data_IF_255763146616
#
_entry.id   IF_255763146616
#
_cell.length_a   1.000
_cell.length_b   1.000
_cell.length_c   1.000
_cell.angle_alpha   90.00
_cell.angle_beta   90.00
_cell.angle_gamma   90.00
#
_symmetry.space_group_name_H-M   'P 1'
#
loop_
_entity.id
_entity.type
_entity.pdbx_description
1 polymer ?
#
# COMPACT_ATOMS: atom_id res chain seq x y z
N UNK A 1 2.32 3.78 -55.12
CA UNK A 1 3.48 2.90 -55.22
C UNK A 1 3.42 2.14 -54.20
N UNK A 2 2.77 0.79 -54.33
CA UNK A 2 2.58 -0.52 -53.39
C UNK A 2 3.64 -1.56 -53.29
N UNK A 3 4.24 -1.61 -52.26
CA UNK A 3 5.45 -2.66 -52.19
C UNK A 3 4.54 -3.72 -50.69
N UNK A 4 4.05 -4.73 -51.42
CA UNK A 4 3.48 -5.86 -50.70
C UNK A 4 4.83 -7.27 -50.63
N UNK A 5 5.32 -7.40 -49.37
CA UNK A 5 6.31 -8.69 -48.80
C UNK A 5 5.14 -9.70 -48.26
N UNK A 6 5.29 -10.43 -49.01
CA UNK A 6 4.76 -12.39 -48.37
C UNK A 6 5.70 -12.71 -47.98
N UNK A 7 5.82 -13.52 -46.80
CA UNK A 7 6.68 -14.23 -45.99
C UNK A 7 5.57 -15.75 -46.27
N UNK A 8 7.17 -16.54 -46.91
CA UNK A 8 6.33 -17.84 -46.61
C UNK A 8 6.60 -18.75 -45.18
N UNK A 9 5.73 -19.88 -45.16
CA UNK A 9 5.46 -20.66 -44.16
C UNK A 9 6.21 -21.78 -44.61
N UNK A 10 7.34 -21.91 -43.49
CA UNK A 10 7.68 -23.19 -43.82
C UNK A 10 7.68 -23.97 -42.60
N UNK A 11 6.77 -25.50 -42.56
CA UNK A 11 6.62 -26.64 -41.94
C UNK A 11 7.89 -27.29 -41.75
N UNK A 12 8.44 -27.99 -40.81
CA UNK A 12 9.25 -28.65 -40.77
C UNK A 12 8.68 -29.85 -39.48
N UNK A 13 8.44 -31.23 -40.12
CA UNK A 13 8.27 -32.44 -39.38
C UNK A 13 9.06 -33.50 -38.76
N UNK A 14 9.12 -33.28 -37.12
CA UNK A 14 10.21 -34.34 -37.16
C UNK A 14 9.91 -35.80 -36.34
N UNK A 15 9.84 -36.93 -36.40
CA UNK A 15 9.72 -38.24 -36.43
C UNK A 15 9.70 -38.60 -35.06
N UNK A 16 8.93 -39.42 -34.78
CA UNK A 16 9.24 -40.40 -33.21
C UNK A 16 9.97 -41.36 -33.58
N UNK A 17 10.57 -41.92 -32.59
CA UNK A 17 11.42 -43.45 -32.56
C UNK A 17 11.16 -43.86 -31.31
N UNK A 18 9.79 -45.05 -31.11
CA UNK A 18 9.62 -45.68 -29.48
C UNK A 18 10.66 -46.75 -29.83
N UNK A 19 11.51 -47.05 -28.73
CA UNK A 19 12.35 -48.61 -28.52
C UNK A 19 11.73 -48.42 -26.93
N UNK A 20 11.12 -49.97 -27.29
CA UNK A 20 10.91 -51.13 -26.26
C UNK A 20 12.08 -51.84 -26.16
N UNK A 21 12.61 -52.47 -25.10
CA UNK A 21 12.94 -53.69 -24.67
C UNK A 21 12.25 -54.02 -23.47
N UNK A 22 11.43 -55.21 -23.36
CA UNK A 22 11.37 -56.03 -22.59
C UNK A 22 12.51 -56.87 -21.84
N UNK A 23 12.40 -57.56 -20.61
CA UNK A 23 12.97 -58.61 -20.45
C UNK A 23 13.01 -58.82 -18.76
N UNK A 24 12.15 -60.17 -18.72
CA UNK A 24 11.51 -60.57 -17.85
C UNK A 24 12.67 -61.02 -16.90
N UNK A 25 12.48 -61.06 -16.28
CA UNK A 25 13.06 -62.05 -14.80
C UNK A 25 12.62 -61.66 -13.12
N UNK A 26 11.73 -62.67 -12.89
CA UNK A 26 11.45 -63.20 -11.28
C UNK A 26 11.76 -64.63 -10.94
N UNK A 27 12.41 -65.00 -9.59
CA UNK A 27 12.10 -64.15 -8.39
C UNK A 27 12.69 -64.37 -7.40
N UNK A 28 12.92 -63.50 -6.32
CA UNK A 28 13.49 -64.27 -4.56
C UNK A 28 12.47 -63.34 -3.93
N UNK A 29 11.62 -64.08 -3.30
CA UNK A 29 11.33 -63.30 -1.55
C UNK A 29 12.30 -62.99 -1.08
N UNK A 30 11.93 -62.08 -0.34
CA UNK A 30 12.58 -61.30 1.19
C UNK A 30 11.50 -60.53 1.96
N UNK A 31 11.18 -60.44 3.52
CA UNK A 31 10.02 -59.30 4.31
C UNK A 31 10.85 -58.20 4.35
N UNK A 32 10.21 -57.38 3.57
CA UNK A 32 10.46 -55.61 4.07
C UNK A 32 8.71 -55.23 4.10
N UNK A 33 8.90 -55.35 5.80
CA UNK A 33 7.62 -53.99 6.11
C UNK A 33 7.75 -52.75 5.54
N UNK A 34 6.38 -52.72 4.94
CA UNK A 34 6.37 -50.88 4.12
C UNK A 34 6.41 -50.33 4.97
N UNK A 35 7.21 -49.04 5.11
CA UNK A 35 7.58 -48.09 5.69
C UNK A 35 6.18 -47.08 5.33
N UNK A 36 5.91 -46.68 6.38
CA UNK A 36 4.86 -46.16 6.12
C UNK A 36 5.17 -44.30 5.02
N UNK A 37 4.16 -44.08 4.50
CA UNK A 37 4.49 -42.66 3.61
C UNK A 37 5.22 -41.71 4.39
N UNK A 38 6.43 -41.29 4.70
CA UNK A 38 6.33 -40.03 5.46
C UNK A 38 5.87 -38.75 4.93
N UNK A 39 4.99 -38.01 5.78
CA UNK A 39 4.29 -36.81 5.59
C UNK A 39 5.34 -35.67 4.73
N UNK A 40 5.10 -35.70 3.46
CA UNK A 40 6.17 -34.28 3.01
C UNK A 40 5.81 -33.25 3.92
N UNK A 41 7.03 -33.17 4.84
CA UNK A 41 6.77 -31.93 5.68
C UNK A 41 7.03 -30.58 4.57
N UNK A 42 6.26 -29.85 3.97
CA UNK A 42 5.89 -28.54 3.53
C UNK A 42 6.61 -28.03 4.44
N UNK A 43 7.92 -27.10 3.68
CA UNK A 43 9.07 -26.22 4.55
C UNK A 43 7.50 -24.86 5.33
N UNK A 44 7.19 -24.82 6.45
CA UNK A 44 6.37 -23.37 6.48
C UNK A 44 7.49 -22.02 6.25
N UNK A 45 6.43 -21.48 5.49
CA UNK A 45 7.18 -20.49 4.45
C UNK A 45 7.67 -19.51 5.65
N UNK A 46 8.64 -19.35 5.67
CA UNK A 46 8.96 -17.80 6.70
C UNK A 46 8.38 -16.94 6.56
N UNK A 47 7.73 -16.51 7.53
CA UNK A 47 6.96 -15.27 7.66
C UNK A 47 7.81 -14.11 7.28
N UNK A 48 7.76 -12.93 6.73
CA UNK A 48 8.11 -12.25 5.98
C UNK A 48 8.59 -11.62 7.20
N UNK A 49 9.60 -10.88 7.32
CA UNK A 49 10.39 -10.00 8.20
C UNK A 49 9.18 -8.55 8.46
N UNK A 50 9.31 -8.34 9.72
CA UNK A 50 8.55 -6.55 9.84
C UNK A 50 9.75 -5.21 9.73
N UNK A 51 10.80 -5.54 9.59
CA UNK A 51 11.73 -4.68 9.55
C UNK A 51 13.06 -4.97 8.30
N UNK A 52 13.24 -3.92 7.57
CA UNK A 52 14.04 -3.98 6.80
C UNK A 52 15.04 -2.94 6.58
N UNK A 53 16.79 -2.16 6.61
CA UNK A 53 17.60 -1.90 6.69
C UNK A 53 18.43 -1.77 6.01
N UNK A 54 19.31 -0.87 5.65
CA UNK A 54 20.63 -1.00 4.60
C UNK A 54 21.06 0.38 4.63
N UNK A 55 22.38 -0.11 4.78
CA UNK A 55 23.56 1.55 4.64
C UNK A 55 24.63 1.16 3.74
N UNK A 56 24.37 2.24 2.88
CA UNK A 56 25.70 1.96 1.61
C UNK A 56 26.26 3.64 2.14
N UNK A 57 27.51 4.17 1.40
CA UNK A 57 27.90 5.17 1.06
C UNK A 57 27.43 6.51 0.94
N UNK A 58 26.06 6.12 0.40
CA UNK A 58 25.82 7.15 -0.41
C UNK A 58 23.83 7.01 0.37
N UNK A 59 23.31 6.50 0.97
CA UNK A 59 22.18 6.38 1.37
C UNK A 59 22.04 5.01 2.48
N UNK A 60 20.85 5.84 2.94
CA UNK A 60 20.65 5.17 4.42
C UNK A 60 18.72 4.88 4.22
N UNK A 61 18.22 3.37 4.39
CA UNK A 61 17.09 3.09 3.68
C UNK A 61 16.31 2.13 5.02
N UNK A 62 15.66 2.60 5.51
CA UNK A 62 14.67 1.51 6.80
C UNK A 62 13.46 1.15 6.14
N UNK A 63 12.75 -0.12 5.95
CA UNK A 63 11.33 -0.46 6.34
C UNK A 63 10.75 -0.56 8.06
N UNK A 64 9.80 -0.02 8.10
CA UNK A 64 9.07 -0.73 9.08
C UNK A 64 7.12 -1.23 9.26
N UNK A 65 7.16 -2.66 9.48
CA UNK A 65 5.59 -3.04 9.59
C UNK A 65 5.04 -2.85 10.76
N UNK A 66 3.98 -2.83 11.01
CA UNK A 66 3.32 -2.89 12.02
C UNK A 66 2.68 -4.15 12.24
N UNK A 67 2.98 -5.27 14.07
CA UNK A 67 2.63 -6.47 13.94
C UNK A 67 1.24 -6.87 13.52
N UNK A 68 0.39 -6.41 13.35
CA UNK A 68 -1.05 -6.62 12.81
C UNK A 68 -0.97 -7.11 11.59
N UNK A 69 -0.13 -7.08 10.66
CA UNK A 69 0.27 -7.43 9.31
C UNK A 69 0.71 -9.16 9.19
N UNK A 70 0.79 -9.38 10.51
CA UNK A 70 1.03 -10.76 10.43
C UNK A 70 -0.57 -11.78 10.35
N UNK A 71 -1.95 -11.15 10.96
CA UNK A 71 -2.49 -11.74 10.87
C UNK A 71 -2.68 -11.87 9.11
N UNK A 72 -2.09 -11.25 8.29
CA UNK A 72 -2.47 -11.00 6.46
C UNK A 72 -1.52 -11.38 5.85
N UNK A 73 -1.14 -12.88 6.00
CA UNK A 73 0.54 -13.36 4.96
C UNK A 73 0.25 -12.86 3.97
N UNK A 74 -0.49 -13.05 3.04
CA UNK A 74 -0.37 -12.28 1.68
C UNK A 74 -0.23 -10.87 1.63
N UNK A 75 -0.72 -10.09 2.37
CA UNK A 75 -0.84 -8.86 2.33
C UNK A 75 0.90 -8.44 2.71
N UNK A 76 1.58 -8.89 4.07
CA UNK A 76 2.85 -9.29 4.50
C UNK A 76 3.68 -9.47 3.35
N UNK A 77 3.77 -10.66 3.18
CA UNK A 77 4.68 -11.24 2.20
C UNK A 77 4.56 -10.06 0.76
N UNK A 78 3.48 -9.70 0.47
CA UNK A 78 3.62 -8.68 -0.66
C UNK A 78 3.85 -7.17 -0.32
N UNK A 79 3.48 -6.45 0.52
CA UNK A 79 4.05 -5.12 1.23
C UNK A 79 5.77 -5.26 1.35
N UNK A 80 6.17 -6.30 1.91
CA UNK A 80 7.29 -6.51 2.59
C UNK A 80 8.47 -6.51 0.90
N UNK A 81 8.15 -7.39 0.15
CA UNK A 81 8.67 -7.81 -0.81
C UNK A 81 8.46 -5.78 -1.93
N UNK A 82 7.43 -5.44 -2.05
CA UNK A 82 7.49 -3.96 -2.59
C UNK A 82 8.16 -2.93 -1.94
N UNK A 83 7.91 -2.85 -0.94
CA UNK A 83 8.80 -1.91 0.01
C UNK A 83 10.57 -1.55 -0.06
N UNK A 84 10.60 -3.16 0.33
CA UNK A 84 12.40 -3.43 -0.02
C UNK A 84 13.02 -3.12 -1.42
N UNK A 85 12.20 -3.39 -2.33
CA UNK A 85 12.88 -3.44 -3.88
C UNK A 85 12.75 -2.47 -4.16
N UNK A 86 11.75 -1.24 -3.59
CA UNK A 86 11.19 0.15 -3.34
C UNK A 86 12.86 1.04 -2.53
N UNK A 87 13.07 0.80 -2.11
CA UNK A 87 13.91 0.65 -0.69
C UNK A 87 16.27 0.65 -1.44
N UNK A 88 15.99 -0.60 -2.26
CA UNK A 88 17.18 -0.65 -2.84
C UNK A 88 17.21 0.08 -4.05
N UNK A 89 15.90 0.24 -4.84
CA UNK A 89 16.33 1.45 -5.94
C UNK A 89 16.47 2.57 -5.75
N UNK A 90 16.05 3.32 -4.26
CA UNK A 90 16.11 4.25 -3.92
C UNK A 90 17.91 4.63 -3.30
N UNK A 91 18.57 3.46 -2.86
CA UNK A 91 19.94 3.76 -2.42
C UNK A 91 20.62 2.88 -3.92
N UNK A 92 20.36 2.54 -4.70
CA UNK A 92 21.02 2.13 -6.23
C UNK A 92 21.02 3.97 -6.82
N UNK A 93 19.58 4.40 -6.93
CA UNK A 93 19.96 6.05 -7.14
C UNK A 93 20.55 6.87 -6.62
N UNK A 94 20.54 6.93 -5.23
CA UNK A 94 21.90 7.55 -4.53
C UNK A 94 22.89 7.19 -4.81
N UNK A 95 23.53 6.37 -5.08
CA UNK A 95 24.61 5.84 -5.72
C UNK A 95 25.13 6.60 -6.82
N UNK A 96 24.43 6.92 -8.26
CA UNK A 96 24.55 6.92 -9.57
C UNK A 96 24.05 8.52 -9.17
N UNK A 97 23.18 9.50 -8.58
CA UNK A 97 23.34 10.67 -8.48
C UNK A 97 24.35 11.38 -7.57
N UNK A 98 24.97 10.83 -6.34
CA UNK A 98 26.25 11.54 -6.28
C UNK A 98 27.57 11.32 -7.24
N UNK A 99 27.60 9.84 -7.67
CA UNK A 99 28.67 9.60 -8.86
C UNK A 99 28.78 10.76 -9.78
N UNK A 100 27.68 11.13 -10.25
CA UNK A 100 27.52 12.30 -11.52
C UNK A 100 27.83 13.56 -10.88
N UNK A 101 26.72 13.84 -10.24
CA UNK A 101 27.04 14.76 -9.04
C UNK A 101 28.66 15.01 -8.71
N UNK A 102 29.82 14.98 -8.23
CA UNK A 102 30.95 14.76 -7.95
C UNK A 102 30.65 14.77 -6.68
N UNK A 103 30.08 14.71 -5.81
CA UNK A 103 29.48 15.35 -4.78
C UNK A 103 29.36 13.60 -3.60
N UNK A 104 30.37 13.04 -3.09
CA UNK A 104 30.65 11.87 -2.71
C UNK A 104 29.90 11.74 -1.01
N UNK A 105 29.84 12.57 -0.64
CA UNK A 105 29.34 12.74 0.92
C UNK A 105 27.88 13.39 1.14
N UNK A 106 26.90 13.06 0.02
CA UNK A 106 25.68 13.56 0.35
C UNK A 106 24.46 12.13 0.46
N UNK A 107 24.76 12.07 2.01
CA UNK A 107 23.97 10.57 1.68
C UNK A 107 22.48 11.05 2.35
N UNK A 108 21.93 10.05 1.25
CA UNK A 108 20.14 10.14 0.85
C UNK A 108 19.26 9.68 2.42
N UNK A 109 18.35 9.74 2.51
CA UNK A 109 17.81 8.95 3.50
C UNK A 109 16.02 8.70 2.96
N UNK A 110 15.86 7.06 3.18
CA UNK A 110 14.46 7.28 2.92
C UNK A 110 13.88 6.26 4.08
N UNK A 111 12.86 6.43 4.94
CA UNK A 111 12.43 5.51 5.85
C UNK A 111 10.48 5.57 5.49
N UNK A 112 10.30 4.36 4.94
CA UNK A 112 9.19 3.78 5.09
C UNK A 112 8.80 3.38 6.25
N UNK A 113 7.48 3.69 7.30
CA UNK A 113 6.59 3.26 7.94
C UNK A 113 5.35 2.71 7.59
N UNK A 114 4.61 1.27 7.71
CA UNK A 114 3.52 1.38 7.87
C UNK A 114 2.69 1.02 10.05
N UNK A 115 1.95 1.71 9.17
CA UNK A 115 1.12 1.50 11.08
C UNK A 115 -0.72 1.37 10.74
N UNK A 116 -1.19 0.28 11.49
CA UNK A 116 -2.51 0.07 11.50
C UNK A 116 -3.30 0.74 11.88
N UNK A 117 -3.84 1.12 10.68
CA UNK A 117 -5.40 2.22 10.87
C UNK A 117 -6.63 1.64 11.50
N UNK A 118 -7.07 0.93 10.88
CA UNK A 118 -8.68 0.05 11.25
C UNK A 118 -8.69 -1.12 10.68
N UNK A 119 -9.63 -2.21 11.50
CA UNK A 119 -9.67 -3.10 11.35
C UNK A 119 -11.15 -3.54 10.70
N UNK A 120 -11.55 -4.60 9.85
CA UNK A 120 -12.82 -4.46 9.84
C UNK A 120 -13.56 -5.74 10.01
N UNK A 121 -14.36 -6.33 9.42
CA UNK A 121 -15.06 -7.77 9.06
C UNK A 121 -14.19 -8.41 7.98
N UNK A 122 -14.44 -7.35 6.74
CA UNK A 122 -13.38 -7.42 5.34
C UNK A 122 -12.40 -7.25 5.11
N UNK A 123 -11.92 -5.69 5.71
CA UNK A 123 -10.92 -4.97 5.49
C UNK A 123 -10.00 -4.94 6.43
N UNK A 124 -8.58 -4.90 6.12
CA UNK A 124 -7.68 -4.08 6.55
C UNK A 124 -6.89 -3.05 6.31
N UNK A 125 -6.97 -1.79 7.03
CA UNK A 125 -6.39 -0.45 6.21
C UNK A 125 -5.31 -0.29 7.59
N UNK A 126 -4.39 0.02 6.27
CA UNK A 126 -2.58 0.70 6.61
C UNK A 126 -2.45 1.73 6.25
N UNK A 127 -2.26 2.91 7.05
CA UNK A 127 -1.44 4.25 6.91
C UNK A 127 0.47 3.93 6.76
N UNK A 128 0.98 3.86 5.25
CA UNK A 128 1.91 4.14 5.06
C UNK A 128 2.25 5.70 4.59
N UNK A 129 3.73 5.72 5.57
CA UNK A 129 4.51 7.57 5.93
C UNK A 129 5.92 6.93 5.15
N UNK A 130 5.99 7.53 3.83
CA UNK A 130 7.31 7.55 3.22
C UNK A 130 8.05 9.25 3.57
N UNK A 131 9.28 8.98 4.45
CA UNK A 131 10.49 10.32 4.83
C UNK A 131 11.35 9.79 3.47
N UNK A 132 11.84 10.80 2.83
CA UNK A 132 12.45 10.59 2.44
C UNK A 132 13.65 12.62 2.22
N UNK A 133 14.65 12.05 1.99
CA UNK A 133 16.13 12.89 2.22
C UNK A 133 16.87 12.65 0.96
N UNK A 134 16.74 13.71 -0.03
CA UNK A 134 17.81 13.77 -1.19
C UNK A 134 18.50 14.91 -1.27
N UNK A 135 19.07 15.50 -0.13
CA UNK A 135 19.71 16.95 0.06
C UNK A 135 18.08 18.27 -0.24
N UNK A 136 19.28 19.15 0.04
CA UNK A 136 18.18 20.19 -0.28
C UNK A 136 17.70 21.13 1.40
N UNK A 137 16.63 21.71 1.30
CA UNK A 137 16.21 22.43 2.38
C UNK A 137 15.84 21.73 3.21
N UNK A 138 14.49 20.94 2.85
CA UNK A 138 13.75 20.25 3.47
C UNK A 138 13.66 18.74 3.07
N UNK A 139 13.35 17.56 3.99
CA UNK A 139 12.67 16.03 3.50
C UNK A 139 11.31 16.18 3.06
N UNK A 140 10.76 15.09 1.63
CA UNK A 140 9.64 15.00 1.82
C UNK A 140 9.16 13.71 2.47
N UNK A 141 7.76 14.36 2.41
CA UNK A 141 6.89 12.96 3.64
C UNK A 141 5.67 12.89 2.34
N UNK A 142 5.52 11.66 2.12
CA UNK A 142 4.35 11.17 1.46
C UNK A 142 3.54 10.00 2.23
N UNK A 143 2.06 10.45 2.42
CA UNK A 143 1.59 9.72 3.20
C UNK A 143 0.49 8.70 1.94
N UNK A 144 0.31 7.85 2.26
CA UNK A 144 -0.78 7.03 1.16
C UNK A 144 -1.76 6.01 1.73
N UNK A 145 -3.00 4.97 1.50
CA UNK A 145 -3.35 4.28 2.27
C UNK A 145 -2.82 3.08 1.68
N UNK A 146 -3.13 1.71 2.69
CA UNK A 146 -3.26 0.43 1.95
C UNK A 146 -4.77 -0.04 2.41
N UNK A 147 -5.46 -0.75 1.61
CA UNK A 147 -6.76 -1.02 1.49
C UNK A 147 -6.38 -2.30 1.55
N UNK A 148 -6.91 -3.44 2.22
CA UNK A 148 -6.80 -5.07 2.11
C UNK A 148 -7.94 -5.37 2.03
N UNK A 149 -8.69 -6.79 0.89
CA UNK A 149 -9.30 -6.89 1.26
C UNK A 149 -9.18 -8.39 1.44
N UNK A 150 -9.32 -8.91 3.24
CA UNK A 150 -9.05 -9.81 3.68
C UNK A 150 -9.65 -11.41 2.89
N UNK A 151 -10.90 -11.56 2.52
CA UNK A 151 -11.21 -12.35 1.82
C UNK A 151 -11.00 -12.50 -0.06
N UNK A 152 -11.03 -11.52 -0.39
CA UNK A 152 -10.31 -11.76 -2.10
C UNK A 152 -8.70 -11.85 -1.96
N UNK A 153 -7.87 -11.40 -0.91
CA UNK A 153 -6.12 -11.18 -0.84
C UNK A 153 -6.20 -10.22 -1.58
N UNK A 154 -6.35 -9.26 -1.60
CA UNK A 154 -6.15 -7.82 -3.14
C UNK A 154 -6.39 -6.98 -2.14
N UNK A 155 -5.05 -6.04 -2.63
CA UNK A 155 -5.72 -4.30 -2.66
C UNK A 155 -7.23 -3.95 -2.70
N UNK A 156 -7.66 -3.10 -2.17
CA UNK A 156 -8.80 -2.22 -3.00
C UNK A 156 -8.52 -1.00 -2.67
N UNK A 157 -9.28 0.29 -3.77
CA UNK A 157 -9.23 1.43 -3.53
C UNK A 157 -10.42 2.24 -4.12
N UNK A 158 -10.60 3.68 -3.92
CA UNK A 158 -11.58 4.14 -4.28
C UNK A 158 -12.81 3.63 -5.18
N UNK A 159 -12.27 3.17 -6.44
CA UNK A 159 -13.27 2.29 -7.09
C UNK A 159 -14.24 1.18 -6.55
N UNK A 160 -13.67 0.56 -5.72
CA UNK A 160 -14.50 -0.62 -5.45
C UNK A 160 -15.41 -0.31 -3.99
N UNK A 161 -14.67 0.86 -2.86
CA UNK A 161 -15.32 1.37 -1.95
C UNK A 161 -16.88 2.02 -1.86
N UNK A 162 -16.54 2.69 -3.37
CA UNK A 162 -17.88 3.74 -3.72
C UNK A 162 -18.45 3.36 -4.97
N UNK A 163 -19.99 3.94 -4.72
CA UNK A 163 -20.41 3.31 -5.84
C UNK A 163 -19.85 4.05 -7.50
N UNK A 164 -19.95 3.23 -8.62
CA UNK A 164 -19.44 4.25 -9.68
C UNK A 164 -19.91 4.88 -9.93
N UNK A 165 -20.22 6.48 -10.28
CA UNK A 165 -20.45 7.60 -10.94
C UNK A 165 -21.36 8.27 -9.47
N UNK A 166 -21.46 8.00 -8.59
CA UNK A 166 -21.78 8.79 -7.30
C UNK A 166 -21.36 10.33 -7.52
N UNK A 167 -22.10 11.02 -6.85
CA UNK A 167 -21.76 12.78 -6.96
C UNK A 167 -20.96 13.01 -5.81
N UNK A 168 -19.70 13.10 -5.52
CA UNK A 168 -18.90 13.54 -4.32
C UNK A 168 -18.81 14.73 -4.03
N UNK A 169 -19.32 15.66 -4.55
CA UNK A 169 -19.29 16.76 -4.28
C UNK A 169 -20.06 17.58 -2.61
N UNK A 170 -20.87 16.60 -1.79
CA UNK A 170 -20.69 16.78 -0.95
C UNK A 170 -19.87 15.92 0.63
N UNK A 171 -19.18 15.03 0.24
CA UNK A 171 -18.46 14.26 0.59
C UNK A 171 -16.00 15.33 0.56
N UNK A 172 -16.44 16.20 -1.17
CA UNK A 172 -15.74 16.85 -1.07
C UNK A 172 -15.60 18.38 -0.26
N UNK A 173 -16.84 18.70 -0.16
CA UNK A 173 -17.18 19.85 1.10
C UNK A 173 -17.19 19.56 1.89
N UNK A 174 -16.99 18.19 2.65
CA UNK A 174 -17.27 18.14 4.09
C UNK A 174 -15.65 17.60 4.23
N UNK A 175 -14.90 17.40 3.70
CA UNK A 175 -13.18 17.07 3.34
C UNK A 175 -12.79 18.27 3.64
N UNK A 176 -13.22 19.16 2.37
CA UNK A 176 -12.55 20.31 2.74
C UNK A 176 -12.63 21.48 4.03
N UNK A 177 -13.94 21.37 4.63
CA UNK A 177 -14.59 21.98 6.15
C UNK A 177 -13.38 20.95 6.86
N UNK A 178 -13.40 19.66 6.97
CA UNK A 178 -12.57 19.44 7.77
C UNK A 178 -10.64 19.73 7.78
N UNK A 179 -10.51 20.00 6.53
CA UNK A 179 -8.92 20.40 6.20
C UNK A 179 -9.03 21.76 6.83
N UNK A 180 -9.50 22.59 6.80
CA UNK A 180 -9.96 24.31 7.40
C UNK A 180 -10.11 24.02 8.58
N UNK A 181 -10.94 23.29 9.15
CA UNK A 181 -10.75 23.16 10.39
C UNK A 181 -9.26 22.67 11.49
N UNK A 182 -8.51 21.95 10.53
CA UNK A 182 -7.53 21.51 11.27
C UNK A 182 -6.35 22.28 11.16
N UNK A 183 -6.15 23.07 9.82
CA UNK A 183 -5.47 24.36 9.50
C UNK A 183 -5.75 25.11 10.95
N UNK A 184 -6.44 25.88 11.34
CA UNK A 184 -7.52 26.57 12.43
C UNK A 184 -6.42 26.60 13.73
N UNK A 185 -7.06 24.48 13.92
CA UNK A 185 -6.32 24.15 14.99
C UNK A 185 -4.93 23.93 15.14
N UNK A 186 -4.33 24.42 14.03
CA UNK A 186 -2.47 24.50 14.27
C UNK A 186 -1.91 25.58 14.19
N UNK A 187 -2.41 26.61 12.92
CA UNK A 187 -1.93 27.71 13.13
C UNK A 187 -3.12 28.74 13.03
N UNK A 188 -3.36 29.38 14.05
CA UNK A 188 -5.02 30.13 13.58
C UNK A 188 -5.04 30.98 12.90
N UNK A 189 -4.10 31.26 12.21
CA UNK A 189 -4.07 32.74 11.37
C UNK A 189 -4.13 32.17 9.76
N UNK A 190 -4.00 30.69 10.01
CA UNK A 190 -3.93 30.17 8.40
C UNK A 190 -4.64 30.59 7.37
N UNK A 191 -4.53 30.54 6.71
CA UNK A 191 -5.27 31.10 5.13
C UNK A 191 -6.28 30.03 5.42
N UNK A 192 -7.51 29.80 5.16
CA UNK A 192 -8.45 28.85 4.51
C UNK A 192 -8.41 28.23 3.38
N UNK A 193 -8.64 27.61 3.03
CA UNK A 193 -8.06 27.01 1.19
C UNK A 193 -9.83 26.59 1.05
N UNK A 194 -9.95 26.85 -0.51
CA UNK A 194 -11.59 26.22 -0.96
C UNK A 194 -11.22 25.25 -2.00
N UNK A 195 -12.61 24.86 -2.39
CA UNK A 195 -12.20 23.70 -3.92
C UNK A 195 -12.28 24.87 -4.94
N UNK A 196 -11.34 24.75 -5.82
CA UNK A 196 -11.03 25.56 -7.02
C UNK A 196 -10.17 26.76 -6.72
N UNK A 197 -9.40 26.63 -5.24
CA UNK A 197 -8.69 27.31 -4.97
C UNK A 197 -7.78 28.17 -5.78
N UNK A 198 -6.99 29.07 -6.10
CA UNK A 198 -5.77 29.42 -6.87
C UNK A 198 -4.39 29.13 -6.25
N UNK A 199 -3.81 29.27 -5.39
CA UNK A 199 -2.59 29.16 -4.47
C UNK A 199 -2.73 28.17 -3.54
N UNK A 200 -3.63 27.63 -3.22
CA UNK A 200 -4.16 26.21 -2.19
C UNK A 200 -5.40 25.68 -2.57
N UNK A 201 -5.64 24.47 -2.99
CA UNK A 201 -6.99 24.50 -3.18
C UNK A 201 -7.18 23.30 -1.73
N UNK A 202 -8.65 22.96 -1.67
CA UNK A 202 -9.08 21.74 -1.08
C UNK A 202 -8.91 20.31 -2.10
N UNK A 203 -8.24 19.16 -2.11
CA UNK A 203 -7.93 18.68 -2.98
C UNK A 203 -9.69 17.77 -2.83
N UNK A 204 -9.68 17.03 -4.12
CA UNK A 204 -11.04 16.32 -4.10
C UNK A 204 -10.79 14.76 -3.37
N UNK A 205 -11.82 14.62 -2.51
CA UNK A 205 -11.91 13.27 -2.00
C UNK A 205 -11.10 12.19 -2.80
N UNK A 206 -12.30 11.93 -3.89
CA UNK A 206 -11.86 10.39 -4.97
C UNK A 206 -9.84 10.58 -5.00
N UNK A 207 -9.56 12.30 -5.28
CA UNK A 207 -8.00 11.60 -5.35
C UNK A 207 -6.70 12.16 -4.03
N UNK A 208 -7.57 11.96 -3.23
CA UNK A 208 -7.03 12.20 -1.79
C UNK A 208 -6.91 10.51 -1.27
N UNK A 209 -5.43 10.23 -0.97
CA UNK A 209 -5.27 9.28 -0.46
C UNK A 209 -6.10 9.12 1.19
N UNK A 210 -6.81 8.13 1.63
CA UNK A 210 -6.91 7.49 2.96
C UNK A 210 -7.15 6.17 3.40
N UNK A 211 -7.41 6.11 4.93
CA UNK A 211 -7.37 5.07 5.68
C UNK A 211 -8.83 4.88 6.50
N UNK A 212 -9.43 3.74 6.56
CA UNK A 212 -10.72 3.87 7.45
C UNK A 212 -10.38 3.92 9.02
N UNK A 213 -11.14 5.13 9.64
CA UNK A 213 -11.21 5.69 10.70
C UNK A 213 -12.40 5.04 11.86
N UNK A 214 -12.21 4.38 13.31
CA UNK A 214 -12.59 3.77 13.83
C UNK A 214 -14.40 4.25 14.06
N UNK A 215 -15.41 3.12 14.03
CA UNK A 215 -15.94 3.51 13.89
C UNK A 215 -16.77 3.33 16.24
N UNK A 216 -17.93 3.87 16.38
CA UNK A 216 -18.59 3.06 17.50
C UNK A 216 -18.84 2.24 17.62
N UNK A 217 -19.39 1.67 16.42
CA UNK A 217 -19.21 0.49 16.43
C UNK A 217 -18.43 -0.67 16.28
N UNK A 218 -18.34 -1.89 17.21
CA UNK A 218 -17.34 -2.96 17.35
C UNK A 218 -16.84 -3.75 15.78
N UNK A 219 -16.12 -3.34 15.16
CA UNK A 219 -15.01 -3.78 13.85
C UNK A 219 -16.20 -3.24 12.33
N UNK A 220 -16.55 -1.96 12.76
CA UNK A 220 -16.40 -1.38 11.58
C UNK A 220 -16.31 0.50 11.81
N UNK A 221 -15.98 0.85 10.42
CA UNK A 221 -15.63 2.25 10.19
C UNK A 221 -16.65 2.98 10.57
N UNK A 222 -16.17 4.23 11.16
CA UNK A 222 -17.32 5.18 11.57
C UNK A 222 -16.84 6.20 10.63
N UNK A 223 -15.89 6.47 9.70
CA UNK A 223 -15.28 7.06 9.17
C UNK A 223 -13.86 7.25 7.73
N UNK A 224 -13.82 8.21 7.30
CA UNK A 224 -12.37 7.99 6.53
C UNK A 224 -11.79 9.23 7.35
N UNK A 225 -9.93 8.70 7.49
CA UNK A 225 -9.33 9.78 7.37
C UNK A 225 -8.47 9.98 6.30
N UNK A 226 -8.43 10.95 5.88
CA UNK A 226 -7.98 11.40 4.46
C UNK A 226 -6.73 12.13 4.98
N UNK A 227 -5.20 11.56 4.15
CA UNK A 227 -3.73 11.63 4.16
C UNK A 227 -3.33 13.04 3.39
N UNK A 228 -3.17 14.26 4.03
CA UNK A 228 -3.06 15.46 3.14
C UNK A 228 -1.76 15.87 3.58
N UNK A 229 -0.45 15.61 2.29
CA UNK A 229 0.63 15.55 2.68
C UNK A 229 1.37 17.21 2.68
N UNK A 230 2.28 17.52 2.52
CA UNK A 230 3.16 19.29 2.79
C UNK A 230 2.80 19.48 1.56
N UNK A 231 2.89 20.89 1.21
CA UNK A 231 2.45 21.76 0.27
C UNK A 231 1.18 21.42 -0.54
N UNK A 232 0.15 20.63 -0.13
CA UNK A 232 -1.22 20.14 -0.49
C UNK A 232 -2.05 21.44 -0.23
N UNK A 233 -2.45 22.18 0.72
CA UNK A 233 -3.16 22.87 1.14
C UNK A 233 -2.75 24.45 1.87
N UNK A 234 -1.35 24.25 2.02
CA UNK A 234 -0.15 25.29 2.31
C UNK A 234 0.98 25.10 2.06
N UNK A 235 2.01 25.82 3.12
CA UNK A 235 3.43 25.99 2.98
C UNK A 235 3.67 25.09 3.56
N UNK A 236 4.87 24.66 3.11
CA UNK A 236 5.77 23.43 4.15
C UNK A 236 5.47 23.06 5.25
N UNK A 237 5.74 24.59 5.95
CA UNK A 237 5.90 25.07 7.66
C UNK A 237 4.71 24.39 8.36
N UNK A 238 3.40 24.46 7.27
CA UNK A 238 2.14 24.07 7.93
C UNK A 238 2.36 22.08 8.03
N UNK A 239 3.01 21.66 7.84
CA UNK A 239 3.28 20.01 7.55
C UNK A 239 2.38 19.50 7.32
N UNK A 240 2.54 17.92 7.22
CA UNK A 240 1.48 17.11 6.75
C UNK A 240 -0.16 17.25 7.69
N UNK A 241 -1.30 16.92 7.08
CA UNK A 241 -3.10 16.64 8.05
C UNK A 241 -3.44 15.96 7.69
N UNK A 242 -3.81 15.31 8.78
CA UNK A 242 -4.65 13.65 9.02
C UNK A 242 -6.05 14.33 9.19
N UNK A 243 -7.08 14.17 8.26
CA UNK A 243 -8.42 15.20 8.72
C UNK A 243 -9.10 13.74 8.28
N UNK A 244 -10.00 13.53 9.26
CA UNK A 244 -11.33 12.91 9.67
C UNK A 244 -13.00 13.04 9.24
N UNK A 245 -13.66 12.71 8.04
CA UNK A 245 -14.20 12.81 7.65
C UNK A 245 -15.32 11.59 8.49
N UNK A 246 -16.56 12.09 8.83
CA UNK A 246 -17.76 10.97 9.56
C UNK A 246 -18.64 10.33 8.32
N UNK A 247 -18.56 8.82 8.66
CA UNK A 247 -19.27 8.29 7.87
C UNK A 247 -21.20 8.83 7.66
N UNK A 248 -21.48 9.88 8.11
CA UNK A 248 -22.55 10.54 7.78
C UNK A 248 -22.34 11.56 6.27
N UNK A 249 -21.84 11.95 6.43
CA UNK A 249 -21.03 12.58 4.86
C UNK A 249 -21.21 11.78 3.46
N UNK A 250 -21.02 10.50 3.64
CA UNK A 250 -20.69 9.55 2.24
C UNK A 250 -21.24 8.22 2.58
N UNK A 251 -22.16 7.83 3.64
CA UNK A 251 -22.71 6.55 3.77
C UNK A 251 -23.71 6.34 2.33
N UNK A 252 -24.71 7.48 1.77
CA UNK A 252 -25.17 6.98 0.59
C UNK A 252 -24.16 6.57 -0.58
N UNK A 253 -22.87 6.58 -0.34
CA UNK A 253 -22.38 6.69 -1.65
C UNK A 253 -21.66 5.48 -1.71
N UNK A 254 -21.18 4.92 -0.61
CA UNK A 254 -20.60 3.61 -0.64
C UNK A 254 -21.11 2.68 -1.32
N UNK A 255 -20.69 1.54 -2.06
CA UNK A 255 -20.73 0.33 -3.03
C UNK A 255 -21.11 -0.59 -2.10
N UNK A 256 -22.66 -1.84 -2.31
CA UNK A 256 -23.27 -2.42 -1.58
C UNK A 256 -21.66 -3.18 -0.60
N UNK A 257 -21.68 -4.06 -1.93
CA UNK A 257 -20.30 -5.05 -1.18
C UNK A 257 -19.19 -4.23 0.06
N UNK A 258 -18.86 -3.15 0.37
CA UNK A 258 -18.51 -2.87 1.34
C UNK A 258 -19.75 -1.50 1.95
N UNK A 259 -20.35 -1.62 1.79
CA UNK A 259 -21.05 -0.52 2.68
C UNK A 259 -21.47 -1.44 4.47
N UNK A 260 -21.27 -2.53 4.57
CA UNK A 260 -21.83 -3.10 6.01
C UNK A 260 -20.57 -3.01 6.69
N UNK A 261 -18.92 -2.71 6.03
CA UNK A 261 -17.76 -2.19 6.61
C UNK A 261 -17.93 -1.04 7.44
N UNK A 262 -19.23 -0.10 7.10
CA UNK A 262 -19.48 0.89 8.03
C UNK A 262 -20.63 0.94 8.64
N UNK A 263 -20.32 1.61 10.16
CA UNK A 263 -21.43 1.63 11.16
C UNK A 263 -21.00 2.63 12.38
N UNK A 264 -22.16 3.43 13.01
CA UNK A 264 -22.11 4.30 13.73
C UNK A 264 -21.24 5.40 13.63
N UNK A 265 -20.57 6.39 14.69
CA UNK A 265 -20.34 7.35 14.53
C UNK A 265 -18.84 7.27 14.48
N UNK A 266 -18.01 8.02 14.28
CA UNK A 266 -16.57 8.00 14.86
C UNK A 266 -16.04 7.79 15.80
N UNK A 267 -15.23 6.68 16.49
CA UNK A 267 -14.67 6.54 17.79
C UNK A 267 -14.42 8.17 18.32
N UNK A 268 -14.24 7.93 19.57
CA UNK A 268 -13.14 8.80 19.80
C UNK A 268 -11.74 8.71 20.43
N UNK A 269 -10.72 8.99 19.45
CA UNK A 269 -9.83 8.31 19.73
C UNK A 269 -9.36 9.18 21.23
N UNK A 270 -8.37 8.29 22.11
CA UNK A 270 -8.20 8.76 23.84
C UNK A 270 -6.65 9.34 22.86
N UNK A 271 -6.60 10.74 23.27
CA UNK A 271 -5.43 11.29 22.86
C UNK A 271 -4.41 11.00 24.18
N UNK A 272 -3.92 10.00 23.55
CA UNK A 272 -2.48 9.73 24.68
C UNK A 272 -1.52 11.24 24.04
N UNK A 273 -1.69 11.63 25.48
CA UNK A 273 -0.57 13.27 25.14
C UNK A 273 0.59 12.43 25.39
N UNK A 274 1.79 13.13 24.42
CA UNK A 274 3.13 12.31 24.67
C UNK A 274 4.15 12.97 26.12
#
# INVERSE_FOLDING_TARGET
>A
MTARVRFLLLASAAVLTLSACNRDREPAADGAVPAAPGAAVTPAEAAAPLTFSEKTAFATVSLKLPDDIKAQPDLHAKVYAQEVAHLREFAEGAQADNTEAGAPNLAYEQTVELVAAHETGKLMSLKRTAFEFTGGAHPNTVMTGVLWDKALKRQVGWAEIFTKGADFAGLDRALCAAINAAKRARVPDAEPVALGGKDWACPRAAETPFVLAPGTTGGKAGGLTFLIGPYQVGPYAEGPYEVTVPLSAFQSLLAPAYADEFAGSLAKVATTTP
#
